data_IF_073227684469
#
_entry.id   IF_073227684469
#
_cell.length_a   1.000
_cell.length_b   1.000
_cell.length_c   1.000
_cell.angle_alpha   90.00
_cell.angle_beta   90.00
_cell.angle_gamma   90.00
#
_symmetry.space_group_name_H-M   'P 1'
#
loop_
_entity.id
_entity.type
_entity.pdbx_description
1 polymer ?
2 non-polymer ?
3 non-polymer ?
4 water ?
#
# COMPACT_ATOMS: atom_id res chain seq x y z
N UNK A 33 9.68 8.91 -18.32
CA UNK A 33 10.73 8.65 -19.35
C UNK A 33 12.10 8.62 -18.63
N UNK A 34 12.90 9.68 -18.78
CA UNK A 34 14.13 9.88 -18.00
C UNK A 34 13.84 10.19 -16.52
N UNK A 35 12.64 10.66 -16.21
CA UNK A 35 12.26 10.98 -14.86
C UNK A 35 11.84 9.81 -13.97
N UNK A 36 12.01 8.60 -14.48
CA UNK A 36 11.83 7.39 -13.69
C UNK A 36 12.91 7.32 -12.60
N UNK A 37 14.15 7.72 -12.93
CA UNK A 37 15.22 7.89 -11.95
C UNK A 37 14.99 9.10 -11.02
N UNK A 38 15.03 8.82 -9.72
CA UNK A 38 15.08 9.84 -8.68
C UNK A 38 16.07 10.98 -8.87
N UNK A 39 17.33 10.66 -9.20
CA UNK A 39 18.34 11.67 -9.42
C UNK A 39 17.89 12.64 -10.54
N UNK A 40 17.28 12.14 -11.59
CA UNK A 40 16.78 13.01 -12.62
C UNK A 40 15.64 13.94 -12.13
N UNK A 41 14.87 13.51 -11.16
CA UNK A 41 13.80 14.34 -10.67
C UNK A 41 14.42 15.33 -9.73
N UNK A 42 15.38 14.87 -8.93
CA UNK A 42 15.97 15.73 -7.94
C UNK A 42 16.67 16.91 -8.62
N UNK A 43 17.20 16.71 -9.82
CA UNK A 43 17.85 17.79 -10.54
C UNK A 43 16.96 18.96 -10.84
N UNK A 44 15.63 18.75 -10.90
CA UNK A 44 14.71 19.79 -11.27
C UNK A 44 14.41 20.76 -10.13
N UNK A 45 14.99 20.55 -8.95
CA UNK A 45 14.66 21.29 -7.70
C UNK A 45 15.60 22.45 -7.37
N UNK A 46 16.41 22.93 -8.31
CA UNK A 46 17.28 24.12 -8.00
C UNK A 46 16.36 25.35 -7.74
N UNK A 47 16.71 26.13 -6.74
CA UNK A 47 15.88 27.27 -6.29
C UNK A 47 14.50 26.92 -5.72
N UNK A 48 14.27 25.63 -5.48
CA UNK A 48 13.16 25.27 -4.68
C UNK A 48 13.34 25.94 -3.27
N UNK A 49 12.31 26.66 -2.76
CA UNK A 49 12.34 27.24 -1.38
C UNK A 49 13.08 26.43 -0.25
N UNK A 50 14.18 27.01 0.18
CA UNK A 50 15.07 26.44 1.21
C UNK A 50 14.36 26.24 2.54
N UNK A 51 13.36 27.06 2.81
CA UNK A 51 12.53 26.92 4.01
C UNK A 51 11.32 26.01 3.80
N UNK A 52 11.26 25.31 2.67
CA UNK A 52 10.13 24.36 2.48
C UNK A 52 10.02 23.41 3.70
N UNK A 53 8.84 23.28 4.30
CA UNK A 53 8.79 22.19 5.31
C UNK A 53 9.06 20.80 4.80
N UNK A 54 8.82 20.54 3.50
CA UNK A 54 9.06 19.23 2.88
C UNK A 54 10.20 19.47 1.93
N UNK A 55 11.30 18.74 2.15
CA UNK A 55 12.51 18.91 1.30
C UNK A 55 12.40 18.38 -0.16
N UNK A 56 13.30 18.92 -0.98
CA UNK A 56 13.42 18.57 -2.39
C UNK A 56 13.67 17.07 -2.53
N UNK A 57 14.59 16.50 -1.73
CA UNK A 57 14.86 15.06 -1.83
C UNK A 57 13.63 14.23 -1.54
N UNK A 58 12.88 14.66 -0.53
CA UNK A 58 11.67 13.95 -0.12
C UNK A 58 10.60 13.96 -1.27
N UNK A 59 10.35 15.11 -1.88
CA UNK A 59 9.39 15.21 -2.97
C UNK A 59 9.87 14.47 -4.19
N UNK A 60 11.17 14.55 -4.54
CA UNK A 60 11.67 13.76 -5.69
C UNK A 60 11.51 12.25 -5.44
N UNK A 61 11.80 11.86 -4.21
CA UNK A 61 11.58 10.50 -3.83
C UNK A 61 10.13 10.05 -4.05
N UNK A 62 9.17 10.96 -3.78
CA UNK A 62 7.76 10.68 -3.93
C UNK A 62 7.24 10.86 -5.40
N UNK A 63 8.16 11.00 -6.37
CA UNK A 63 7.90 11.05 -7.83
C UNK A 63 7.72 12.46 -8.42
N UNK A 64 7.90 13.47 -7.60
CA UNK A 64 7.66 14.82 -7.99
C UNK A 64 8.84 15.48 -8.70
N UNK A 65 8.51 16.36 -9.64
CA UNK A 65 9.42 17.31 -10.26
C UNK A 65 9.05 18.68 -9.79
N UNK A 66 10.01 19.59 -9.65
CA UNK A 66 9.71 20.96 -9.30
C UNK A 66 9.28 21.70 -10.55
N UNK A 67 8.24 22.52 -10.43
CA UNK A 67 7.64 23.18 -11.60
C UNK A 67 8.38 24.48 -11.89
N UNK A 68 9.21 24.91 -10.94
CA UNK A 68 9.86 26.17 -10.99
C UNK A 68 9.00 27.30 -10.44
N UNK A 69 7.71 27.06 -10.15
CA UNK A 69 6.88 28.08 -9.47
C UNK A 69 6.65 27.80 -7.96
N UNK A 70 7.06 28.74 -7.10
CA UNK A 70 6.74 28.70 -5.67
C UNK A 70 7.23 27.40 -5.08
N UNK A 71 6.31 26.64 -4.45
CA UNK A 71 6.60 25.26 -3.97
C UNK A 71 5.78 24.23 -4.71
N UNK A 72 5.32 24.61 -5.90
CA UNK A 72 4.60 23.70 -6.79
C UNK A 72 5.49 22.68 -7.52
N UNK A 73 5.08 21.43 -7.33
CA UNK A 73 5.75 20.26 -7.82
C UNK A 73 4.71 19.48 -8.55
N UNK A 74 5.14 18.75 -9.57
CA UNK A 74 4.22 17.95 -10.41
C UNK A 74 4.77 16.51 -10.49
N UNK A 75 3.88 15.53 -10.62
CA UNK A 75 4.29 14.14 -10.69
C UNK A 75 4.68 13.86 -12.11
N UNK A 76 5.80 13.16 -12.27
CA UNK A 76 6.29 12.93 -13.60
C UNK A 76 5.30 11.98 -14.33
N UNK A 77 4.61 11.14 -13.59
CA UNK A 77 3.82 10.05 -14.17
C UNK A 77 2.31 10.44 -14.32
N UNK A 78 1.71 10.98 -13.26
CA UNK A 78 0.29 11.31 -13.25
C UNK A 78 -0.04 12.80 -13.41
N UNK A 79 1.00 13.63 -13.60
CA UNK A 79 0.84 15.07 -13.73
C UNK A 79 0.04 15.80 -12.65
N UNK A 80 -0.17 15.18 -11.50
CA UNK A 80 -0.73 15.91 -10.38
C UNK A 80 0.25 16.98 -9.85
N UNK A 81 -0.31 18.12 -9.49
CA UNK A 81 0.40 19.28 -9.10
C UNK A 81 -0.03 19.73 -7.68
N UNK A 82 0.95 19.78 -6.77
CA UNK A 82 0.71 19.95 -5.34
C UNK A 82 1.68 20.99 -4.85
N UNK A 83 1.19 21.89 -4.00
CA UNK A 83 1.98 22.92 -3.42
C UNK A 83 1.43 23.14 -2.00
N UNK A 84 1.70 24.32 -1.46
CA UNK A 84 1.32 24.72 -0.14
C UNK A 84 1.71 23.68 0.92
N UNK A 85 2.95 23.18 0.83
CA UNK A 85 3.44 22.12 1.68
C UNK A 85 3.54 22.66 3.10
N UNK A 86 3.14 21.82 4.03
CA UNK A 86 3.14 22.11 5.45
C UNK A 86 3.81 20.98 6.25
N UNK A 87 4.23 21.35 7.45
CA UNK A 87 4.76 20.43 8.47
C UNK A 87 3.72 19.43 8.79
N UNK A 88 4.16 18.17 8.82
CA UNK A 88 3.31 17.03 8.98
C UNK A 88 2.89 16.37 7.67
N UNK A 89 3.09 17.04 6.53
CA UNK A 89 2.70 16.46 5.25
C UNK A 89 3.62 15.31 4.94
N UNK A 90 3.01 14.20 4.55
CA UNK A 90 3.76 13.12 3.79
C UNK A 90 3.74 13.43 2.29
N UNK A 91 4.92 13.56 1.63
CA UNK A 91 4.97 13.78 0.16
C UNK A 91 4.24 12.61 -0.53
N UNK A 92 4.57 11.37 -0.13
CA UNK A 92 3.96 10.20 -0.73
C UNK A 92 2.45 10.20 -0.43
N UNK A 93 2.07 10.53 0.81
CA UNK A 93 0.70 10.38 1.31
C UNK A 93 -0.20 11.38 0.61
N UNK A 94 0.29 12.61 0.54
CA UNK A 94 -0.41 13.65 -0.19
C UNK A 94 -0.55 13.36 -1.66
N UNK A 95 0.53 12.85 -2.29
CA UNK A 95 0.51 12.38 -3.70
C UNK A 95 -0.55 11.25 -3.96
N UNK A 96 -0.69 10.34 -2.99
CA UNK A 96 -1.65 9.21 -3.11
C UNK A 96 -3.08 9.74 -2.91
N UNK A 97 -3.26 10.75 -2.07
CA UNK A 97 -4.61 11.29 -1.83
C UNK A 97 -5.08 11.99 -3.11
N UNK A 98 -4.19 12.76 -3.72
CA UNK A 98 -4.52 13.47 -4.96
C UNK A 98 -4.52 12.60 -6.20
N UNK A 99 -3.79 11.50 -6.21
CA UNK A 99 -3.81 10.56 -7.38
C UNK A 99 -3.67 9.13 -6.97
N UNK A 100 -4.71 8.50 -6.38
CA UNK A 100 -4.54 7.12 -5.88
C UNK A 100 -4.23 6.10 -6.96
N UNK A 101 -4.51 6.42 -8.22
CA UNK A 101 -4.25 5.48 -9.28
C UNK A 101 -2.94 5.85 -9.97
N UNK A 102 -2.17 6.80 -9.45
CA UNK A 102 -0.86 7.11 -10.07
C UNK A 102 -0.06 5.82 -10.30
N UNK A 103 0.47 5.68 -11.53
CA UNK A 103 1.34 4.54 -11.88
C UNK A 103 2.59 4.50 -11.05
N UNK A 104 3.18 5.67 -10.78
CA UNK A 104 4.39 5.73 -9.99
C UNK A 104 4.11 5.20 -8.57
N UNK A 105 3.04 5.72 -7.95
CA UNK A 105 2.66 5.37 -6.59
C UNK A 105 2.32 3.88 -6.43
N UNK A 106 1.65 3.35 -7.45
CA UNK A 106 1.28 1.96 -7.49
C UNK A 106 2.32 0.98 -8.00
N UNK A 107 3.57 1.40 -8.18
CA UNK A 107 4.68 0.49 -8.53
C UNK A 107 5.02 0.22 -9.98
N UNK A 108 4.35 0.90 -10.90
CA UNK A 108 4.40 0.61 -12.35
C UNK A 108 5.80 0.59 -12.91
N UNK A 109 6.63 1.51 -12.43
CA UNK A 109 8.02 1.62 -12.86
C UNK A 109 8.94 0.69 -12.12
N UNK A 110 8.40 -0.20 -11.28
CA UNK A 110 9.13 -1.28 -10.65
C UNK A 110 9.91 -0.75 -9.43
N UNK B 33 9.34 2.72 11.65
CA UNK B 33 10.14 2.51 10.40
C UNK B 33 9.52 3.14 9.13
N UNK B 34 10.21 3.01 8.01
CA UNK B 34 9.70 3.47 6.72
C UNK B 34 8.52 2.61 6.33
N UNK B 35 8.53 1.34 6.76
CA UNK B 35 7.56 0.34 6.26
C UNK B 35 6.13 0.44 6.71
N UNK B 36 5.80 1.34 7.64
CA UNK B 36 4.37 1.64 7.92
C UNK B 36 3.71 2.32 6.68
N UNK B 37 4.52 3.01 5.87
CA UNK B 37 4.06 3.72 4.67
C UNK B 37 4.01 2.72 3.53
N UNK B 38 2.83 2.50 3.00
CA UNK B 38 2.61 1.53 1.92
C UNK B 38 3.70 1.58 0.80
N UNK B 39 3.96 2.75 0.24
CA UNK B 39 4.88 2.90 -0.90
C UNK B 39 6.32 2.43 -0.56
N UNK B 40 6.75 2.53 0.71
CA UNK B 40 8.04 2.00 1.09
C UNK B 40 8.01 0.48 1.07
N UNK B 41 6.90 -0.12 1.50
CA UNK B 41 6.71 -1.54 1.31
C UNK B 41 6.73 -1.90 -0.20
N UNK B 42 5.98 -1.15 -1.02
CA UNK B 42 5.90 -1.45 -2.44
C UNK B 42 7.27 -1.36 -3.12
N UNK B 43 8.17 -0.47 -2.68
CA UNK B 43 9.57 -0.38 -3.27
C UNK B 43 10.35 -1.71 -3.32
N UNK B 44 10.06 -2.61 -2.39
CA UNK B 44 10.80 -3.82 -2.19
C UNK B 44 10.45 -4.87 -3.24
N UNK B 45 9.37 -4.62 -3.95
CA UNK B 45 8.87 -5.52 -4.97
C UNK B 45 9.58 -5.37 -6.33
N UNK B 46 10.76 -4.79 -6.30
CA UNK B 46 11.71 -4.94 -7.39
C UNK B 46 11.92 -6.44 -7.73
N UNK B 47 11.79 -6.73 -9.02
CA UNK B 47 12.00 -8.06 -9.56
C UNK B 47 11.02 -9.09 -9.04
N UNK B 48 9.80 -8.68 -8.75
CA UNK B 48 8.78 -9.60 -8.24
C UNK B 48 8.10 -10.21 -9.43
N UNK B 49 7.84 -11.52 -9.37
CA UNK B 49 7.23 -12.20 -10.49
C UNK B 49 6.03 -11.49 -11.12
N UNK B 50 6.15 -11.17 -12.40
CA UNK B 50 5.15 -10.42 -13.12
C UNK B 50 3.93 -11.32 -13.41
N UNK B 51 4.17 -12.61 -13.55
CA UNK B 51 3.10 -13.59 -13.65
C UNK B 51 2.41 -13.97 -12.35
N UNK B 52 2.71 -13.25 -11.25
CA UNK B 52 2.06 -13.56 -9.99
C UNK B 52 0.56 -13.32 -10.08
N UNK B 53 -0.25 -14.27 -9.58
CA UNK B 53 -1.70 -14.03 -9.51
C UNK B 53 -2.13 -12.89 -8.60
N UNK B 54 -1.30 -12.50 -7.62
CA UNK B 54 -1.61 -11.39 -6.69
C UNK B 54 -0.53 -10.34 -6.88
N UNK B 55 -0.92 -9.13 -7.25
CA UNK B 55 0.04 -8.13 -7.66
C UNK B 55 0.87 -7.64 -6.50
N UNK B 56 2.00 -7.01 -6.80
CA UNK B 56 2.84 -6.38 -5.80
C UNK B 56 2.08 -5.30 -5.04
N UNK B 57 1.31 -4.54 -5.79
CA UNK B 57 0.57 -3.42 -5.20
C UNK B 57 -0.31 -3.92 -4.06
N UNK B 58 -1.12 -4.92 -4.39
CA UNK B 58 -2.07 -5.56 -3.49
C UNK B 58 -1.40 -6.13 -2.21
N UNK B 59 -0.24 -6.77 -2.41
CA UNK B 59 0.55 -7.42 -1.33
C UNK B 59 1.12 -6.39 -0.35
N UNK B 60 1.67 -5.32 -0.93
CA UNK B 60 2.14 -4.15 -0.18
C UNK B 60 0.99 -3.55 0.60
N UNK B 61 -0.15 -3.40 -0.03
CA UNK B 61 -1.27 -2.86 0.63
C UNK B 61 -1.59 -3.69 1.85
N UNK B 62 -1.50 -5.00 1.72
CA UNK B 62 -1.78 -5.92 2.81
C UNK B 62 -0.73 -6.00 3.86
N UNK B 63 0.32 -5.19 3.78
CA UNK B 63 1.38 -5.19 4.80
C UNK B 63 2.68 -5.91 4.42
N UNK B 64 2.75 -6.44 3.21
CA UNK B 64 3.89 -7.28 2.88
C UNK B 64 5.08 -6.52 2.24
N UNK B 65 6.30 -7.05 2.48
CA UNK B 65 7.53 -6.74 1.76
C UNK B 65 7.83 -7.96 0.92
N UNK B 66 8.54 -7.76 -0.19
CA UNK B 66 9.08 -8.87 -0.98
C UNK B 66 10.46 -9.23 -0.46
N UNK B 67 10.69 -10.52 -0.21
CA UNK B 67 11.91 -11.01 0.37
C UNK B 67 13.02 -11.13 -0.71
N UNK B 68 12.62 -11.07 -1.98
CA UNK B 68 13.52 -11.12 -3.13
C UNK B 68 13.66 -12.52 -3.73
N UNK B 69 12.73 -13.44 -3.40
CA UNK B 69 12.75 -14.80 -3.90
C UNK B 69 11.36 -15.42 -4.06
N UNK B 70 11.22 -16.09 -5.20
CA UNK B 70 10.01 -16.76 -5.57
C UNK B 70 8.91 -15.73 -5.55
N UNK B 71 7.84 -16.05 -4.84
CA UNK B 71 6.77 -15.10 -4.59
C UNK B 71 6.58 -15.00 -3.07
N UNK B 72 7.69 -15.10 -2.34
CA UNK B 72 7.73 -15.07 -0.86
C UNK B 72 7.77 -13.62 -0.30
N UNK B 73 6.72 -13.30 0.44
CA UNK B 73 6.50 -11.98 0.93
C UNK B 73 6.45 -12.13 2.43
N UNK B 74 6.82 -11.06 3.13
CA UNK B 74 6.89 -11.10 4.56
C UNK B 74 6.32 -9.84 5.14
N UNK B 75 5.47 -10.00 6.16
CA UNK B 75 4.89 -8.81 6.86
C UNK B 75 5.91 -8.00 7.65
N UNK B 76 5.80 -6.65 7.60
CA UNK B 76 6.75 -5.82 8.26
C UNK B 76 6.52 -5.83 9.77
N UNK B 77 5.27 -6.05 10.18
CA UNK B 77 4.86 -5.99 11.57
C UNK B 77 4.92 -7.33 12.29
N UNK B 78 4.42 -8.40 11.67
CA UNK B 78 4.39 -9.73 12.36
C UNK B 78 5.41 -10.76 11.87
N UNK B 79 6.06 -10.50 10.75
CA UNK B 79 7.18 -11.31 10.24
C UNK B 79 6.73 -12.60 9.60
N UNK B 80 5.41 -12.80 9.54
CA UNK B 80 4.85 -13.93 8.83
C UNK B 80 5.31 -13.81 7.39
N UNK B 81 5.62 -14.94 6.80
CA UNK B 81 6.04 -15.04 5.44
C UNK B 81 5.07 -16.01 4.75
N UNK B 82 4.70 -15.65 3.54
CA UNK B 82 3.67 -16.37 2.80
C UNK B 82 4.12 -16.31 1.34
N UNK B 83 4.05 -17.45 0.67
CA UNK B 83 4.20 -17.56 -0.79
C UNK B 83 3.11 -18.46 -1.31
N UNK B 84 3.35 -19.01 -2.52
CA UNK B 84 2.46 -19.95 -3.23
C UNK B 84 1.13 -19.29 -3.42
N UNK B 85 1.19 -18.09 -3.96
CA UNK B 85 0.00 -17.33 -4.25
C UNK B 85 -0.76 -17.96 -5.46
N UNK B 86 -2.06 -18.17 -5.29
CA UNK B 86 -2.95 -18.69 -6.30
C UNK B 86 -3.91 -17.56 -6.78
N UNK B 87 -4.43 -17.72 -8.01
CA UNK B 87 -5.48 -16.83 -8.53
C UNK B 87 -6.72 -16.81 -7.60
N UNK B 88 -7.19 -15.62 -7.25
CA UNK B 88 -8.29 -15.46 -6.32
C UNK B 88 -7.96 -15.60 -4.83
N UNK B 89 -6.68 -15.48 -4.47
CA UNK B 89 -6.29 -15.37 -3.07
C UNK B 89 -6.57 -13.96 -2.54
N UNK B 90 -6.89 -13.85 -1.26
CA UNK B 90 -6.96 -12.60 -0.56
C UNK B 90 -5.65 -12.33 0.22
N UNK B 91 -4.87 -11.36 -0.24
CA UNK B 91 -3.65 -10.93 0.44
C UNK B 91 -3.91 -10.67 1.92
N UNK B 92 -4.97 -9.89 2.17
CA UNK B 92 -5.41 -9.58 3.53
C UNK B 92 -5.91 -10.87 4.31
N UNK B 93 -6.73 -11.67 3.66
CA UNK B 93 -7.35 -12.89 4.19
C UNK B 93 -6.33 -13.93 4.59
N UNK B 94 -5.45 -14.22 3.65
CA UNK B 94 -4.33 -15.10 3.97
C UNK B 94 -3.42 -14.56 5.10
N UNK B 95 -3.18 -13.25 5.11
CA UNK B 95 -2.37 -12.61 6.19
C UNK B 95 -3.04 -12.80 7.55
N UNK B 96 -4.35 -12.52 7.58
CA UNK B 96 -5.15 -12.71 8.80
C UNK B 96 -5.08 -14.18 9.27
N UNK B 97 -5.25 -15.10 8.33
CA UNK B 97 -5.16 -16.55 8.65
C UNK B 97 -3.84 -16.88 9.33
N UNK B 98 -2.75 -16.65 8.61
CA UNK B 98 -1.44 -16.98 9.13
C UNK B 98 -1.01 -16.19 10.36
N UNK B 99 -1.49 -14.95 10.50
CA UNK B 99 -1.17 -14.09 11.66
C UNK B 99 -2.37 -13.27 12.20
N UNK B 100 -3.34 -13.90 12.90
CA UNK B 100 -4.53 -13.18 13.32
C UNK B 100 -4.32 -12.07 14.33
N UNK B 101 -3.21 -12.07 15.05
CA UNK B 101 -2.99 -11.05 16.06
C UNK B 101 -1.97 -10.00 15.53
N UNK B 102 -1.64 -10.02 14.24
CA UNK B 102 -0.72 -9.04 13.67
C UNK B 102 -1.31 -7.63 13.90
N UNK B 103 -0.46 -6.71 14.37
CA UNK B 103 -0.91 -5.37 14.76
C UNK B 103 -1.38 -4.59 13.55
N UNK B 104 -0.70 -4.80 12.44
CA UNK B 104 -1.04 -4.11 11.19
C UNK B 104 -2.41 -4.56 10.71
N UNK B 105 -2.56 -5.89 10.59
CA UNK B 105 -3.81 -6.50 10.21
C UNK B 105 -4.96 -6.06 11.14
N UNK B 106 -4.69 -5.91 12.44
CA UNK B 106 -5.70 -5.43 13.39
C UNK B 106 -5.90 -3.90 13.43
N UNK B 107 -5.18 -3.13 12.61
CA UNK B 107 -5.36 -1.69 12.49
C UNK B 107 -4.49 -0.84 13.38
N UNK B 108 -3.43 -1.37 13.99
CA UNK B 108 -2.57 -0.55 14.94
C UNK B 108 -1.85 0.63 14.27
N UNK B 109 -1.50 0.49 13.01
CA UNK B 109 -0.91 1.60 12.27
C UNK B 109 -1.98 2.51 11.60
N UNK B 110 -3.25 2.42 12.00
CA UNK B 110 -4.31 3.43 11.65
C UNK B 110 -4.74 3.34 10.19
N UNK C 33 4.29 -24.87 25.34
CA UNK C 33 4.26 -24.87 26.83
C UNK C 33 4.32 -26.36 27.21
N UNK C 34 3.24 -27.08 26.91
CA UNK C 34 3.13 -28.57 27.00
C UNK C 34 3.50 -29.26 25.66
N UNK C 35 3.53 -28.44 24.63
CA UNK C 35 3.85 -28.83 23.26
C UNK C 35 5.34 -28.88 22.95
N UNK C 36 6.14 -28.75 24.01
CA UNK C 36 7.55 -29.02 23.96
C UNK C 36 7.87 -30.48 23.54
N UNK C 37 7.11 -31.44 24.05
CA UNK C 37 7.22 -32.84 23.63
C UNK C 37 6.48 -33.05 22.27
N UNK C 38 7.17 -33.71 21.34
CA UNK C 38 6.64 -34.05 20.01
C UNK C 38 5.32 -34.79 20.03
N UNK C 39 5.19 -35.74 20.97
CA UNK C 39 4.03 -36.55 21.05
C UNK C 39 2.79 -35.70 21.35
N UNK C 40 2.96 -34.66 22.14
CA UNK C 40 1.90 -33.79 22.47
C UNK C 40 1.46 -32.91 21.28
N UNK C 41 2.44 -32.52 20.47
CA UNK C 41 2.12 -31.84 19.18
C UNK C 41 1.41 -32.77 18.20
N UNK C 42 1.92 -33.99 18.10
CA UNK C 42 1.38 -34.99 17.22
C UNK C 42 -0.10 -35.23 17.43
N UNK C 43 -0.50 -35.26 18.69
CA UNK C 43 -1.87 -35.47 19.06
C UNK C 43 -2.88 -34.39 18.61
N UNK C 44 -2.39 -33.24 18.16
CA UNK C 44 -3.23 -32.23 17.49
C UNK C 44 -3.54 -32.56 16.01
N UNK C 45 -2.91 -33.57 15.42
CA UNK C 45 -3.11 -33.85 14.01
C UNK C 45 -4.26 -34.83 13.73
N UNK C 46 -5.12 -35.06 14.72
CA UNK C 46 -6.33 -35.83 14.45
C UNK C 46 -7.09 -35.05 13.37
N UNK C 47 -7.60 -35.78 12.38
CA UNK C 47 -8.38 -35.20 11.29
C UNK C 47 -7.54 -34.38 10.29
N UNK C 48 -6.20 -34.46 10.41
CA UNK C 48 -5.29 -33.94 9.40
C UNK C 48 -5.55 -34.68 8.06
N UNK C 49 -5.87 -33.97 7.00
CA UNK C 49 -6.30 -34.59 5.74
C UNK C 49 -5.35 -35.63 5.16
N UNK C 50 -5.92 -36.73 4.68
CA UNK C 50 -5.26 -38.01 4.43
C UNK C 50 -4.15 -38.10 3.38
N UNK C 51 -4.32 -37.35 2.30
CA UNK C 51 -3.34 -37.36 1.22
C UNK C 51 -2.33 -36.24 1.28
N UNK C 52 -2.01 -35.74 2.48
CA UNK C 52 -0.96 -34.73 2.60
C UNK C 52 0.38 -35.25 2.13
N UNK C 53 1.14 -34.43 1.39
CA UNK C 53 2.46 -34.90 0.99
C UNK C 53 3.54 -34.84 2.08
N UNK C 54 3.31 -34.08 3.15
CA UNK C 54 4.20 -34.02 4.32
C UNK C 54 3.37 -34.57 5.46
N UNK C 55 3.86 -35.63 6.09
CA UNK C 55 3.09 -36.34 7.11
C UNK C 55 2.95 -35.53 8.38
N UNK C 56 1.90 -35.90 9.12
CA UNK C 56 1.68 -35.44 10.46
C UNK C 56 2.89 -35.60 11.38
N UNK C 57 3.54 -36.77 11.33
CA UNK C 57 4.77 -37.00 12.14
C UNK C 57 5.89 -36.03 11.81
N UNK C 58 6.15 -35.82 10.52
CA UNK C 58 7.21 -34.91 10.09
C UNK C 58 6.92 -33.47 10.61
N UNK C 59 5.65 -33.05 10.45
CA UNK C 59 5.26 -31.73 10.78
C UNK C 59 5.37 -31.47 12.28
N UNK C 60 4.92 -32.40 13.13
CA UNK C 60 5.08 -32.24 14.57
C UNK C 60 6.56 -32.29 15.02
N UNK C 61 7.32 -33.14 14.34
CA UNK C 61 8.80 -33.22 14.51
C UNK C 61 9.49 -31.90 14.21
N UNK C 62 8.90 -31.12 13.29
CA UNK C 62 9.34 -29.76 12.95
C UNK C 62 8.79 -28.64 13.86
N UNK C 63 8.17 -28.99 14.97
CA UNK C 63 7.56 -27.98 15.83
C UNK C 63 6.11 -27.58 15.62
N UNK C 64 5.45 -28.14 14.61
CA UNK C 64 4.09 -27.79 14.29
C UNK C 64 2.99 -28.51 15.08
N UNK C 65 1.89 -27.77 15.23
CA UNK C 65 0.60 -28.24 15.74
C UNK C 65 -0.28 -28.04 14.54
N UNK C 66 -1.33 -28.82 14.39
CA UNK C 66 -2.27 -28.62 13.32
C UNK C 66 -3.31 -27.66 13.90
N UNK C 67 -3.65 -26.65 13.13
CA UNK C 67 -4.65 -25.64 13.44
C UNK C 67 -6.12 -26.07 13.21
N UNK C 68 -6.36 -27.24 12.65
CA UNK C 68 -7.73 -27.71 12.33
C UNK C 68 -8.23 -27.57 10.91
N UNK C 69 -7.63 -26.68 10.13
CA UNK C 69 -8.20 -26.35 8.84
C UNK C 69 -7.19 -26.39 7.67
N UNK C 70 -7.58 -27.13 6.64
CA UNK C 70 -6.73 -27.35 5.49
C UNK C 70 -5.50 -28.12 5.94
N UNK C 71 -4.35 -27.66 5.49
CA UNK C 71 -3.06 -28.26 5.89
C UNK C 71 -2.28 -27.22 6.68
N UNK C 72 -3.02 -26.29 7.30
CA UNK C 72 -2.36 -25.20 7.98
C UNK C 72 -1.99 -25.74 9.33
N UNK C 73 -0.69 -25.57 9.66
CA UNK C 73 -0.05 -25.88 10.93
C UNK C 73 0.51 -24.61 11.47
N UNK C 74 0.83 -24.60 12.77
CA UNK C 74 1.32 -23.42 13.46
C UNK C 74 2.28 -23.86 14.51
N UNK C 75 3.48 -23.30 14.53
CA UNK C 75 4.51 -23.68 15.45
C UNK C 75 4.05 -23.29 16.86
N UNK C 76 4.26 -24.20 17.79
CA UNK C 76 3.94 -23.97 19.21
C UNK C 76 4.69 -22.77 19.87
N UNK C 77 5.93 -22.51 19.40
CA UNK C 77 6.88 -21.61 20.03
C UNK C 77 6.81 -20.23 19.38
N UNK C 78 6.92 -20.22 18.05
CA UNK C 78 6.90 -18.94 17.33
C UNK C 78 5.52 -18.54 16.87
N UNK C 79 4.55 -19.44 16.98
CA UNK C 79 3.17 -19.23 16.49
C UNK C 79 2.98 -18.75 15.05
N UNK C 80 3.94 -19.02 14.17
CA UNK C 80 3.77 -18.75 12.74
C UNK C 80 3.18 -19.94 12.02
N UNK C 81 2.45 -19.65 10.94
CA UNK C 81 1.61 -20.64 10.31
C UNK C 81 2.15 -20.96 8.94
N UNK C 82 2.09 -22.23 8.59
CA UNK C 82 2.59 -22.70 7.30
C UNK C 82 1.52 -23.55 6.69
N UNK C 83 1.16 -23.18 5.46
CA UNK C 83 0.08 -23.83 4.70
C UNK C 83 0.59 -24.29 3.34
N UNK C 84 -0.30 -24.90 2.56
CA UNK C 84 -0.07 -25.23 1.15
C UNK C 84 1.24 -26.02 0.98
N UNK C 85 1.28 -27.11 1.69
CA UNK C 85 2.37 -28.06 1.63
C UNK C 85 2.29 -28.79 0.28
N UNK C 86 3.45 -29.13 -0.26
CA UNK C 86 3.54 -29.92 -1.48
C UNK C 86 4.71 -30.86 -1.40
N UNK C 87 4.72 -31.79 -2.35
CA UNK C 87 5.77 -32.82 -2.42
C UNK C 87 7.15 -32.20 -2.46
N UNK C 88 8.07 -32.81 -1.73
CA UNK C 88 9.41 -32.32 -1.66
C UNK C 88 9.65 -31.31 -0.56
N UNK C 89 8.60 -30.80 0.11
CA UNK C 89 8.82 -29.75 1.12
C UNK C 89 9.50 -30.35 2.34
N UNK C 90 10.44 -29.58 2.85
CA UNK C 90 11.08 -29.83 4.15
C UNK C 90 10.31 -29.03 5.17
N UNK C 91 9.80 -29.70 6.18
CA UNK C 91 8.94 -29.01 7.12
C UNK C 91 9.85 -28.06 7.93
N UNK C 92 11.05 -28.55 8.29
CA UNK C 92 11.98 -27.67 8.99
C UNK C 92 12.38 -26.47 8.13
N UNK C 93 12.67 -26.66 6.87
CA UNK C 93 13.20 -25.58 6.05
C UNK C 93 12.16 -24.52 5.87
N UNK C 94 10.94 -24.95 5.59
CA UNK C 94 9.84 -23.99 5.43
C UNK C 94 9.60 -23.28 6.77
N UNK C 95 9.57 -24.03 7.89
CA UNK C 95 9.56 -23.37 9.25
C UNK C 95 10.74 -22.41 9.43
N UNK C 96 11.98 -22.78 9.12
CA UNK C 96 13.12 -21.86 9.15
C UNK C 96 12.91 -20.60 8.32
N UNK C 97 12.38 -20.77 7.11
CA UNK C 97 12.21 -19.68 6.14
C UNK C 97 11.28 -18.62 6.78
N UNK C 98 10.15 -19.09 7.31
CA UNK C 98 9.14 -18.24 7.87
C UNK C 98 9.51 -17.61 9.21
N UNK C 99 10.29 -18.31 10.08
CA UNK C 99 10.69 -17.77 11.41
C UNK C 99 12.10 -18.17 11.68
N UNK C 100 13.09 -17.45 11.05
CA UNK C 100 14.51 -17.88 11.21
C UNK C 100 15.02 -17.78 12.65
N UNK C 101 14.46 -16.87 13.41
CA UNK C 101 14.84 -16.76 14.77
C UNK C 101 13.84 -17.48 15.65
N UNK C 102 13.11 -18.48 15.15
CA UNK C 102 12.23 -19.27 16.09
C UNK C 102 13.07 -19.99 17.17
N UNK C 103 12.57 -20.05 18.39
CA UNK C 103 13.34 -20.64 19.50
C UNK C 103 13.49 -22.15 19.38
N UNK C 104 12.44 -22.83 18.83
CA UNK C 104 12.39 -24.24 18.59
C UNK C 104 13.42 -24.68 17.56
N UNK C 105 13.38 -24.07 16.39
CA UNK C 105 14.34 -24.30 15.31
C UNK C 105 15.75 -24.00 15.75
N UNK C 106 15.90 -23.00 16.64
CA UNK C 106 17.19 -22.67 17.24
C UNK C 106 17.61 -23.42 18.49
N UNK C 107 16.99 -24.55 18.77
CA UNK C 107 17.45 -25.44 19.86
C UNK C 107 17.26 -24.95 21.28
N UNK C 108 16.42 -23.92 21.46
CA UNK C 108 16.04 -23.34 22.78
C UNK C 108 15.52 -24.39 23.77
N UNK C 109 14.83 -25.44 23.28
CA UNK C 109 14.23 -26.52 24.13
C UNK C 109 15.07 -27.81 24.11
N UNK C 110 16.39 -27.73 23.89
CA UNK C 110 17.23 -28.94 23.88
C UNK C 110 16.82 -29.84 22.71
N UNK D 33 -21.02 11.85 -18.06
CA UNK D 33 -22.38 11.25 -17.84
C UNK D 33 -23.22 12.22 -16.99
N UNK D 34 -23.46 11.89 -15.72
CA UNK D 34 -24.25 12.74 -14.81
C UNK D 34 -23.50 14.03 -14.46
N UNK D 35 -22.16 13.93 -14.25
CA UNK D 35 -21.37 15.05 -13.66
C UNK D 35 -20.99 16.16 -14.63
N UNK D 36 -21.56 16.11 -15.83
CA UNK D 36 -21.43 17.23 -16.77
C UNK D 36 -22.37 18.31 -16.26
N UNK D 37 -23.45 17.90 -15.59
CA UNK D 37 -24.40 18.81 -14.95
C UNK D 37 -23.84 19.33 -13.64
N UNK D 38 -23.68 20.64 -13.59
CA UNK D 38 -23.22 21.34 -12.42
C UNK D 38 -23.93 20.91 -11.13
N UNK D 39 -25.25 20.86 -11.15
CA UNK D 39 -26.02 20.50 -9.95
C UNK D 39 -25.72 19.10 -9.30
N UNK D 40 -25.40 18.13 -10.15
CA UNK D 40 -25.02 16.75 -9.74
C UNK D 40 -23.67 16.71 -9.04
N UNK D 41 -22.74 17.52 -9.54
CA UNK D 41 -21.46 17.78 -8.88
C UNK D 41 -21.67 18.45 -7.55
N UNK D 42 -22.53 19.46 -7.55
CA UNK D 42 -22.86 20.20 -6.33
C UNK D 42 -23.40 19.24 -5.27
N UNK D 43 -24.25 18.32 -5.67
CA UNK D 43 -24.85 17.35 -4.74
C UNK D 43 -23.84 16.46 -4.03
N UNK D 44 -22.69 16.18 -4.65
CA UNK D 44 -21.57 15.45 -3.96
C UNK D 44 -20.98 16.15 -2.73
N UNK D 45 -21.32 17.44 -2.57
CA UNK D 45 -20.78 18.30 -1.54
C UNK D 45 -21.61 18.27 -0.22
N UNK D 46 -22.33 17.18 0.04
CA UNK D 46 -22.78 16.89 1.41
C UNK D 46 -21.52 16.71 2.25
N UNK D 47 -21.55 17.23 3.48
CA UNK D 47 -20.45 17.16 4.47
C UNK D 47 -19.24 17.99 4.12
N UNK D 48 -19.34 18.90 3.14
CA UNK D 48 -18.20 19.73 2.77
C UNK D 48 -17.98 20.72 3.89
N UNK D 49 -16.71 21.01 4.29
CA UNK D 49 -16.49 21.85 5.46
C UNK D 49 -17.14 23.23 5.36
N UNK D 50 -18.13 23.47 6.23
CA UNK D 50 -18.88 24.73 6.29
C UNK D 50 -17.99 25.97 6.32
N UNK D 51 -16.87 25.88 7.02
CA UNK D 51 -15.90 26.98 7.10
C UNK D 51 -14.90 27.18 5.97
N UNK D 52 -14.97 26.40 4.88
CA UNK D 52 -14.03 26.61 3.75
C UNK D 52 -14.15 28.02 3.19
N UNK D 53 -13.01 28.63 2.77
CA UNK D 53 -13.07 29.98 2.18
C UNK D 53 -13.58 30.02 0.75
N UNK D 54 -13.69 28.85 0.11
CA UNK D 54 -14.16 28.74 -1.26
C UNK D 54 -15.39 27.85 -1.23
N UNK D 55 -16.51 28.43 -1.62
CA UNK D 55 -17.80 27.79 -1.41
C UNK D 55 -17.95 26.53 -2.22
N UNK D 56 -18.73 25.58 -1.71
CA UNK D 56 -19.17 24.41 -2.50
C UNK D 56 -19.63 24.75 -3.92
N UNK D 57 -20.47 25.76 -4.05
CA UNK D 57 -21.03 26.08 -5.40
C UNK D 57 -19.95 26.57 -6.40
N UNK D 58 -19.06 27.43 -5.94
CA UNK D 58 -17.91 27.87 -6.74
C UNK D 58 -17.10 26.65 -7.23
N UNK D 59 -16.94 25.65 -6.37
CA UNK D 59 -16.06 24.51 -6.64
C UNK D 59 -16.76 23.56 -7.66
N UNK D 60 -18.06 23.37 -7.48
CA UNK D 60 -18.86 22.60 -8.45
C UNK D 60 -18.91 23.28 -9.79
N UNK D 61 -19.08 24.61 -9.79
CA UNK D 61 -19.08 25.39 -11.05
C UNK D 61 -17.72 25.24 -11.74
N UNK D 62 -16.66 24.98 -10.98
CA UNK D 62 -15.30 24.82 -11.56
C UNK D 62 -14.96 23.36 -11.92
N UNK D 63 -15.94 22.48 -11.85
CA UNK D 63 -15.85 21.18 -12.40
C UNK D 63 -15.60 20.15 -11.32
N UNK D 64 -15.57 20.58 -10.04
CA UNK D 64 -15.20 19.70 -8.95
C UNK D 64 -16.32 18.84 -8.31
N UNK D 65 -15.95 17.63 -7.93
CA UNK D 65 -16.72 16.80 -7.05
C UNK D 65 -16.03 16.87 -5.73
N UNK D 66 -16.78 16.69 -4.64
CA UNK D 66 -16.18 16.61 -3.31
C UNK D 66 -15.81 15.15 -3.03
N UNK D 67 -14.64 14.94 -2.45
CA UNK D 67 -14.12 13.60 -2.27
C UNK D 67 -14.65 12.97 -1.00
N UNK D 68 -15.07 13.82 -0.07
CA UNK D 68 -15.52 13.35 1.21
C UNK D 68 -14.45 13.32 2.28
N UNK D 69 -13.27 13.85 2.00
CA UNK D 69 -12.18 14.01 2.99
C UNK D 69 -11.58 15.39 2.83
N UNK D 70 -11.43 16.07 3.97
CA UNK D 70 -10.93 17.45 4.01
C UNK D 70 -11.68 18.47 3.16
N UNK D 71 -10.93 19.36 2.52
CA UNK D 71 -11.43 20.19 1.40
C UNK D 71 -10.88 19.68 0.06
N UNK D 72 -10.54 18.39 0.04
CA UNK D 72 -10.07 17.76 -1.16
C UNK D 72 -11.22 17.62 -2.17
N UNK D 73 -11.05 18.20 -3.36
CA UNK D 73 -12.11 18.14 -4.40
C UNK D 73 -11.46 17.52 -5.61
N UNK D 74 -12.22 16.94 -6.53
CA UNK D 74 -11.60 16.26 -7.66
C UNK D 74 -12.46 16.48 -8.87
N UNK D 75 -11.82 16.90 -9.97
CA UNK D 75 -12.53 17.16 -11.23
C UNK D 75 -13.09 15.88 -11.79
N UNK D 76 -14.38 15.92 -12.14
CA UNK D 76 -15.11 14.78 -12.73
C UNK D 76 -14.52 14.34 -14.07
N UNK D 77 -13.82 15.27 -14.77
CA UNK D 77 -13.30 15.01 -16.11
C UNK D 77 -11.86 14.55 -16.12
N UNK D 78 -10.98 15.41 -15.58
CA UNK D 78 -9.56 15.13 -15.67
C UNK D 78 -9.16 14.20 -14.54
N UNK D 79 -10.05 14.06 -13.56
CA UNK D 79 -9.79 13.27 -12.32
C UNK D 79 -8.66 13.77 -11.42
N UNK D 80 -8.23 15.03 -11.65
CA UNK D 80 -7.18 15.60 -10.89
C UNK D 80 -7.76 16.34 -9.70
N UNK D 81 -7.02 16.30 -8.58
CA UNK D 81 -7.53 16.75 -7.31
C UNK D 81 -6.82 17.97 -6.84
N UNK D 82 -7.54 18.73 -6.02
CA UNK D 82 -7.05 19.95 -5.38
C UNK D 82 -7.57 20.03 -3.98
N UNK D 83 -6.69 20.47 -3.06
CA UNK D 83 -7.00 20.65 -1.66
C UNK D 83 -6.47 21.97 -1.16
N UNK D 84 -6.64 22.26 0.12
CA UNK D 84 -5.94 23.36 0.83
C UNK D 84 -6.33 24.73 0.28
N UNK D 85 -7.64 24.94 0.26
CA UNK D 85 -8.23 26.13 -0.29
C UNK D 85 -8.06 27.26 0.71
N UNK D 86 -7.62 28.42 0.19
CA UNK D 86 -7.26 29.59 0.97
C UNK D 86 -8.17 30.72 0.47
N UNK D 87 -8.51 31.63 1.36
CA UNK D 87 -9.22 32.86 1.03
C UNK D 87 -8.62 33.54 -0.20
N UNK D 88 -9.46 33.75 -1.21
CA UNK D 88 -9.05 34.41 -2.43
C UNK D 88 -8.63 33.46 -3.52
N UNK D 89 -8.71 32.14 -3.32
CA UNK D 89 -8.30 31.24 -4.43
C UNK D 89 -9.31 31.34 -5.52
N UNK D 90 -8.85 31.20 -6.75
CA UNK D 90 -9.77 31.02 -7.88
C UNK D 90 -9.94 29.55 -8.06
N UNK D 91 -11.18 29.09 -8.01
CA UNK D 91 -11.42 27.68 -8.16
C UNK D 91 -11.07 27.22 -9.58
N UNK D 92 -11.54 27.93 -10.59
CA UNK D 92 -11.10 27.69 -11.98
C UNK D 92 -9.56 27.88 -12.17
N UNK D 93 -8.93 28.88 -11.52
CA UNK D 93 -7.47 29.16 -11.66
C UNK D 93 -6.59 28.00 -11.24
N UNK D 94 -6.80 27.56 -10.02
CA UNK D 94 -6.05 26.41 -9.51
C UNK D 94 -6.32 25.15 -10.32
N UNK D 95 -7.55 24.97 -10.81
CA UNK D 95 -7.89 23.81 -11.63
C UNK D 95 -7.06 23.85 -12.92
N UNK D 96 -7.08 24.94 -13.64
CA UNK D 96 -6.32 25.08 -14.85
C UNK D 96 -4.83 24.84 -14.62
N UNK D 97 -4.37 25.28 -13.49
CA UNK D 97 -3.01 25.13 -13.13
C UNK D 97 -2.59 23.69 -12.96
N UNK D 98 -3.41 22.88 -12.31
CA UNK D 98 -3.08 21.50 -12.12
C UNK D 98 -3.42 20.70 -13.36
N UNK D 99 -4.45 21.07 -14.09
CA UNK D 99 -4.79 20.39 -15.32
C UNK D 99 -5.09 21.32 -16.52
N UNK D 100 -3.94 21.91 -17.05
CA UNK D 100 -4.10 22.82 -18.20
C UNK D 100 -4.64 22.19 -19.46
N UNK D 101 -4.50 20.91 -19.59
CA UNK D 101 -5.07 20.17 -20.69
C UNK D 101 -6.41 19.49 -20.36
N UNK D 102 -7.01 19.76 -19.18
CA UNK D 102 -8.38 19.23 -18.82
C UNK D 102 -9.47 19.66 -19.80
N UNK D 103 -10.26 18.68 -20.23
CA UNK D 103 -11.27 18.86 -21.26
C UNK D 103 -12.34 19.83 -20.78
N UNK D 104 -12.77 19.65 -19.53
CA UNK D 104 -13.68 20.60 -18.86
C UNK D 104 -13.16 22.02 -18.81
N UNK D 105 -11.92 22.19 -18.34
CA UNK D 105 -11.34 23.53 -18.15
C UNK D 105 -11.19 24.29 -19.45
N UNK D 106 -10.96 23.55 -20.56
CA UNK D 106 -10.90 24.12 -21.93
C UNK D 106 -12.21 24.09 -22.76
N UNK D 107 -13.35 23.82 -22.11
CA UNK D 107 -14.67 24.05 -22.74
C UNK D 107 -15.24 22.94 -23.58
N UNK D 108 -14.69 21.73 -23.47
CA UNK D 108 -15.20 20.54 -24.22
C UNK D 108 -16.68 20.17 -23.90
N UNK D 109 -17.19 20.57 -22.75
CA UNK D 109 -18.60 20.32 -22.36
C UNK D 109 -19.60 21.49 -22.59
N UNK D 110 -19.10 22.62 -23.11
CA UNK D 110 -19.85 23.85 -23.55
C UNK D 110 -20.17 24.81 -22.41
#
# INVERSE_FOLDING_TARGET
MGSSHHHHHHSSGLVPQGSHMKTCVPADINKEEEFVEEFNRLKTFANFPSGSPVSASTLARAGFLYTGEGDTVRCFSCHAAVDRWQYGDSAVGRHRKVSPNCRFINGFYLE
MGSSHHHHHHSSGLVPQGSHMKTCVPADINKEEEFVEEFNRLKTFANFPSGSPVSASTLARAGFLYTGEGDTVRCFSCHAAVDRWQYGDSAVGRHRKVSPNCRFINGFYLE
MGSSHHHHHHSSGLVPQGSHMKTCVPADINKEEEFVEEFNRLKTFANFPSGSPVSASTLARAGFLYTGEGDTVRCFSCHAAVDRWQYGDSAVGRHRKVSPNCRFINGFYLE
MGSSHHHHHHSSGLVPQGSHMKTCVPADINKEEEFVEEFNRLKTFANFPSGSPVSASTLARAGFLYTGEGDTVRCFSCHAAVDRWQYGDSAVGRHRKVSPNCRFINGFYLE
#
